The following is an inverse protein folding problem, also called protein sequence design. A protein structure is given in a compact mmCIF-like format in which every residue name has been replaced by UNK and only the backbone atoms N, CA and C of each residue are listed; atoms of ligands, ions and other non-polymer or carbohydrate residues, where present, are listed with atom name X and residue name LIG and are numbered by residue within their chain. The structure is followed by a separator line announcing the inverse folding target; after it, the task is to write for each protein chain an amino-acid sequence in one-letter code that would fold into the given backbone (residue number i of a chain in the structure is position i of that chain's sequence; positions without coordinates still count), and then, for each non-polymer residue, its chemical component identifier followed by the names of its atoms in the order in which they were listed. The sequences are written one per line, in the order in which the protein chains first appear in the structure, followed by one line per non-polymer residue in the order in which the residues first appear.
data_IF_990618177220
#
_entry.id   IF_990618177220
#
_cell.length_a   1.000
_cell.length_b   1.000
_cell.length_c   1.000
_cell.angle_alpha   90.00
_cell.angle_beta   90.00
_cell.angle_gamma   90.00
#
_symmetry.space_group_name_H-M   'P 1'
#
loop_
_entity.id
_entity.type
_entity.pdbx_description
1 polymer ?
#
# COMPACT_ATOMS: atom_id res chain seq x y z
N UNK A 1 32.26 12.51 25.83
CA UNK A 1 32.29 13.06 24.09
C UNK A 1 31.23 11.04 23.74
N UNK A 2 30.83 10.59 22.99
CA UNK A 2 30.05 9.79 22.97
C UNK A 2 30.57 9.22 21.97
N UNK A 3 31.34 8.31 22.01
CA UNK A 3 32.38 7.89 20.82
C UNK A 3 31.98 6.75 20.25
N UNK A 4 30.43 6.50 20.63
CA UNK A 4 30.12 4.89 19.82
C UNK A 4 29.59 5.15 18.79
N UNK A 5 30.20 4.42 17.58
CA UNK A 5 29.82 4.86 15.97
C UNK A 5 28.39 4.36 16.16
N UNK A 6 27.05 4.72 15.88
CA UNK A 6 26.39 3.86 15.32
C UNK A 6 26.28 3.35 14.35
N UNK A 7 25.78 1.76 13.84
CA UNK A 7 25.65 1.65 12.47
C UNK A 7 25.24 2.72 11.93
N UNK A 8 25.12 2.51 10.61
CA UNK A 8 24.38 3.24 9.48
C UNK A 8 22.82 2.95 9.27
N UNK A 9 23.04 1.76 9.81
CA UNK A 9 21.33 0.92 10.16
C UNK A 9 20.86 1.73 11.77
N UNK A 10 21.66 1.95 12.07
CA UNK A 10 20.36 2.59 13.45
C UNK A 10 20.12 4.39 13.63
N UNK A 11 21.13 5.01 12.18
CA UNK A 11 20.81 6.28 11.40
C UNK A 11 19.79 6.37 11.26
N UNK A 12 18.56 6.20 11.80
CA UNK A 12 17.35 6.40 10.87
C UNK A 12 16.54 7.91 11.57
N UNK A 13 16.80 8.64 10.07
CA UNK A 13 16.04 10.39 10.60
C UNK A 13 14.14 10.00 10.66
N UNK A 14 13.80 10.14 11.68
CA UNK A 14 12.38 10.56 11.74
C UNK A 14 12.00 11.35 11.06
N UNK A 15 10.71 11.01 10.23
CA UNK A 15 10.16 11.88 9.50
C UNK A 15 8.70 12.78 10.12
N UNK A 16 8.53 13.88 10.13
CA UNK A 16 7.57 14.88 10.57
C UNK A 16 6.40 14.26 9.75
N UNK A 17 6.66 14.08 8.56
CA UNK A 17 5.00 13.65 7.92
C UNK A 17 4.27 12.16 7.88
N UNK A 18 3.55 12.12 7.71
CA UNK A 18 3.12 10.29 7.71
C UNK A 18 2.92 10.36 6.76
N UNK A 19 3.13 8.86 6.46
CA UNK A 19 3.02 8.01 5.08
C UNK A 19 1.57 7.46 5.21
N UNK A 20 1.25 7.20 4.06
CA UNK A 20 -0.19 7.08 3.49
C UNK A 20 -0.23 6.25 2.51
N UNK A 21 -0.80 4.90 2.80
CA UNK A 21 -0.52 4.33 1.80
C UNK A 21 -1.62 2.82 1.77
N UNK A 22 -1.59 2.54 0.48
CA UNK A 22 -2.88 1.64 0.04
C UNK A 22 -1.93 0.41 -0.42
N UNK A 23 -2.86 -1.19 0.01
CA UNK A 23 -2.00 -2.21 0.10
C UNK A 23 -2.56 -3.34 -0.64
N UNK A 24 -2.68 -3.84 -2.29
CA UNK A 24 -4.02 -4.76 -2.84
C UNK A 24 -2.40 -5.72 -3.76
N UNK A 25 -3.78 -6.31 -4.31
CA UNK A 25 -3.39 -7.06 -5.37
C UNK A 25 -2.93 -6.36 -6.87
N UNK A 26 -3.89 -5.45 -7.24
CA UNK A 26 -3.75 -4.55 -8.55
C UNK A 26 -3.39 -6.17 -9.97
N UNK A 27 -3.55 -6.74 -10.47
CA UNK A 27 -3.18 -7.48 -11.06
C UNK A 27 -4.21 -8.09 -11.88
N UNK A 28 -5.11 -7.37 -12.99
CA UNK A 28 -3.89 -5.91 -13.05
C UNK A 28 -4.12 -4.86 -12.51
N UNK A 29 -3.95 -3.62 -12.83
CA UNK A 29 -4.47 -2.76 -12.01
C UNK A 29 -5.37 -2.03 -13.15
N UNK A 30 -6.56 -1.43 -12.67
CA UNK A 30 -7.49 -0.91 -13.20
C UNK A 30 -7.68 0.50 -12.59
N UNK A 31 -8.41 1.47 -13.64
CA UNK A 31 -9.36 2.43 -13.56
C UNK A 31 -9.61 2.42 -12.27
N UNK A 32 -10.73 1.78 -12.03
CA UNK A 32 -10.91 1.46 -10.12
C UNK A 32 -9.66 2.12 -9.25
N UNK A 33 -8.82 1.03 -9.47
CA UNK A 33 -7.62 1.30 -8.87
C UNK A 33 -6.47 2.81 -8.70
N UNK A 34 -7.20 3.62 -9.91
CA UNK A 34 -6.56 4.69 -10.17
C UNK A 34 -7.25 5.53 -9.09
N UNK A 35 -8.78 5.40 -9.03
CA UNK A 35 -9.12 6.10 -7.85
C UNK A 35 -8.86 6.01 -6.67
N UNK A 36 -8.49 5.10 -5.76
CA UNK A 36 -7.74 4.68 -5.15
C UNK A 36 -6.23 5.23 -4.94
N UNK A 37 -5.45 5.33 -5.58
CA UNK A 37 -4.07 5.94 -5.70
C UNK A 37 -4.52 7.40 -5.38
N UNK A 38 -5.05 7.93 -6.00
CA UNK A 38 -5.77 9.40 -5.84
C UNK A 38 -6.48 9.71 -4.97
N UNK A 39 -7.06 8.62 -3.80
CA UNK A 39 -7.96 8.86 -3.11
C UNK A 39 -6.74 8.68 -1.74
N UNK A 40 -5.21 8.31 -2.10
CA UNK A 40 -4.45 7.78 -1.26
C UNK A 40 -3.87 9.45 -1.50
N UNK A 41 -3.27 10.25 -2.60
CA UNK A 41 -2.98 11.37 -2.60
C UNK A 41 -3.84 12.52 -1.92
N UNK A 42 -5.55 12.36 -1.89
CA UNK A 42 -5.64 13.12 -1.28
C UNK A 42 -5.93 13.10 0.10
N UNK A 43 -6.17 12.01 0.64
CA UNK A 43 -5.45 11.79 1.74
C UNK A 43 -4.23 12.56 2.91
N UNK A 44 -2.93 12.04 2.01
CA UNK A 44 -1.94 12.86 1.82
C UNK A 44 -1.72 14.23 2.16
N UNK A 45 -2.54 14.63 1.11
CA UNK A 45 -1.90 16.07 0.88
C UNK A 45 -0.55 16.04 1.02
N UNK A 46 0.35 16.99 1.64
CA UNK A 46 1.31 17.47 1.81
C UNK A 46 2.21 16.25 2.25
N UNK A 47 1.73 15.66 2.94
CA UNK A 47 2.23 14.22 3.56
C UNK A 47 2.76 12.99 2.07
N UNK A 48 3.52 11.98 2.41
CA UNK A 48 3.59 11.04 1.77
C UNK A 48 3.07 9.48 1.06
N UNK A 49 2.46 9.99 -0.13
CA UNK A 49 1.56 9.03 -0.44
C UNK A 49 2.18 7.61 -1.13
N UNK A 50 2.18 6.65 -1.21
CA UNK A 50 2.77 5.02 -1.10
C UNK A 50 1.47 4.32 -2.17
N UNK A 51 1.91 2.79 -2.68
CA UNK A 51 0.81 1.83 -3.35
C UNK A 51 1.52 0.99 -3.12
N UNK A 52 1.79 0.41 -2.26
CA UNK A 52 2.54 -1.17 -2.32
C UNK A 52 1.47 -2.21 -3.04
N UNK A 53 1.95 -3.08 -3.47
CA UNK A 53 1.57 -4.40 -4.24
C UNK A 53 1.65 -5.44 -3.78
N UNK A 54 0.80 -6.34 -3.56
CA UNK A 54 1.27 -8.10 -3.11
C UNK A 54 1.96 -8.66 -4.48
N UNK A 55 2.90 -10.12 -3.93
CA UNK A 55 3.86 -10.62 -5.05
C UNK A 55 2.79 -11.92 -5.75
N UNK A 56 1.56 -12.11 -5.02
CA UNK A 56 0.49 -13.27 -5.35
C UNK A 56 0.98 -13.15 -7.43
N UNK A 57 1.05 -14.41 -7.57
CA UNK A 57 0.80 -15.00 -9.41
C UNK A 57 0.32 -16.31 -8.80
N UNK A 58 -0.75 -16.27 -10.04
CA UNK A 58 -1.07 -17.34 -10.20
C UNK A 58 -2.25 -17.07 -11.69
N UNK A 59 -2.34 -18.02 -12.78
CA UNK A 59 -2.68 -18.00 -13.86
C UNK A 59 -4.33 -17.30 -13.88
N UNK A 60 -5.13 -17.82 -12.82
CA UNK A 60 -6.53 -17.33 -12.91
C UNK A 60 -6.75 -15.97 -12.11
N UNK A 61 -6.57 -15.80 -10.88
CA UNK A 61 -6.40 -14.19 -10.36
C UNK A 61 -5.26 -13.68 -10.11
N UNK A 62 -4.36 -13.81 -10.67
CA UNK A 62 -3.12 -12.93 -10.87
C UNK A 62 -2.32 -13.72 -11.05
N UNK A 63 -2.75 -13.31 -13.11
CA UNK A 63 -1.93 -13.64 -13.89
C UNK A 63 -0.30 -12.80 -14.20
N UNK A 64 -0.34 -11.62 -13.81
CA UNK A 64 1.19 -10.68 -13.98
C UNK A 64 1.80 -10.83 -12.86
N UNK A 65 3.19 -10.85 -12.85
CA UNK A 65 4.32 -11.69 -12.49
C UNK A 65 4.85 -9.84 -11.85
N UNK A 66 5.51 -9.71 -10.51
CA UNK A 66 5.48 -8.40 -10.19
C UNK A 66 5.84 -7.65 -10.41
N UNK A 67 6.87 -7.47 -11.29
CA UNK A 67 8.09 -6.63 -12.38
C UNK A 67 6.64 -6.31 -13.73
N UNK A 68 5.97 -6.54 -13.85
CA UNK A 68 4.93 -6.40 -14.65
C UNK A 68 4.22 -5.42 -14.03
N UNK A 69 3.51 -5.86 -13.31
CA UNK A 69 2.11 -5.26 -12.66
C UNK A 69 2.76 -4.00 -12.01
N UNK A 70 4.03 -3.92 -11.46
CA UNK A 70 4.36 -2.52 -10.82
C UNK A 70 4.72 -1.58 -12.19
N UNK A 71 5.00 -1.98 -13.42
CA UNK A 71 5.88 -1.38 -14.42
C UNK A 71 4.28 -0.75 -14.80
N UNK A 72 3.03 -1.83 -15.26
CA UNK A 72 2.05 -0.79 -15.40
C UNK A 72 1.42 0.09 -14.44
N UNK A 73 1.41 -0.19 -13.32
CA UNK A 73 1.14 0.65 -11.75
C UNK A 73 1.45 1.85 -11.56
N UNK A 74 2.88 2.06 -12.33
CA UNK A 74 3.94 3.12 -12.40
C UNK A 74 3.13 3.86 -13.21
N UNK A 75 2.56 3.60 -14.59
CA UNK A 75 2.17 4.37 -15.46
C UNK A 75 0.75 4.29 -15.30
N UNK A 76 -0.28 3.56 -15.25
CA UNK A 76 -1.39 3.82 -14.54
C UNK A 76 -1.66 4.80 -13.58
N UNK A 77 -1.09 5.43 -12.36
CA UNK A 77 -0.82 6.09 -11.15
C UNK A 77 -0.23 7.11 -11.26
N UNK A 78 0.21 7.23 -12.44
CA UNK A 78 1.16 9.04 -12.52
C UNK A 78 0.61 9.94 -12.42
N UNK A 79 -0.90 9.97 -13.08
CA UNK A 79 -1.73 11.03 -12.57
C UNK A 79 -2.12 11.67 -11.10
N UNK A 80 -2.17 10.29 -10.09
CA UNK A 80 -2.10 10.28 -8.92
C UNK A 80 -0.99 11.42 -8.12
N UNK A 81 0.05 11.04 -8.28
CA UNK A 81 1.72 11.48 -7.69
C UNK A 81 1.65 10.55 -6.80
N UNK A 82 1.36 9.63 -6.66
CA UNK A 82 1.74 8.73 -5.37
C UNK A 82 3.15 8.09 -5.73
N UNK A 83 3.76 7.42 -4.57
CA UNK A 83 5.02 6.51 -4.68
C UNK A 83 4.25 5.11 -4.83
N UNK A 84 4.96 4.47 -6.58
CA UNK A 84 4.44 2.74 -6.55
C UNK A 84 5.79 2.44 -5.86
N UNK A 85 5.37 1.54 -4.54
CA UNK A 85 6.59 1.25 -3.90
C UNK A 85 7.37 -0.42 -4.69
N UNK A 86 8.64 -0.35 -4.67
CA UNK A 86 9.25 -1.91 -5.50
C UNK A 86 9.64 -2.42 -4.13
N UNK A 87 9.60 -2.22 -3.25
CA UNK A 87 10.21 -3.27 -1.96
C UNK A 87 9.22 -4.38 -1.91
N UNK A 88 10.07 -5.38 -1.10
CA UNK A 88 9.89 -6.91 -1.23
C UNK A 88 8.66 -7.04 -0.26
N UNK A 89 7.33 -5.96 0.14
CA UNK A 89 6.31 -6.60 1.09
C UNK A 89 5.69 -7.19 0.40
N UNK A 90 5.23 -8.32 1.50
CA UNK A 90 4.48 -9.44 1.02
C UNK A 90 2.81 -9.18 1.62
N UNK A 91 2.93 -8.48 2.75
CA UNK A 91 1.93 -8.69 3.81
C UNK A 91 1.63 -7.28 4.06
N UNK A 92 0.49 -6.74 4.75
CA UNK A 92 0.56 -4.99 5.40
C UNK A 92 1.36 -5.25 6.40
N UNK A 93 1.74 -6.19 6.95
CA UNK A 93 3.00 -6.28 8.30
C UNK A 93 4.36 -5.51 7.41
N UNK A 94 4.70 -5.99 6.42
CA UNK A 94 5.75 -5.95 5.73
C UNK A 94 6.02 -4.62 5.23
N UNK A 95 4.51 -3.82 5.01
CA UNK A 95 4.63 -2.77 4.35
C UNK A 95 4.53 -1.75 5.28
N UNK A 96 4.08 -2.02 6.75
CA UNK A 96 4.11 -0.95 8.17
C UNK A 96 5.88 -0.96 8.70
N UNK A 97 6.00 -2.27 8.56
CA UNK A 97 7.69 -2.16 8.83
C UNK A 97 8.61 -1.34 8.16
N UNK A 98 8.31 -1.42 6.77
CA UNK A 98 8.99 -0.99 5.79
C UNK A 98 9.13 0.76 6.08
N UNK A 99 7.48 1.24 6.46
CA UNK A 99 7.83 2.73 7.16
C UNK A 99 8.57 3.01 7.50
N UNK A 100 7.81 2.89 8.76
CA UNK A 100 8.80 2.60 9.69
C UNK A 100 10.23 2.74 9.96
N UNK A 101 11.22 1.32 8.93
CA UNK A 101 12.45 1.65 8.79
C UNK A 101 12.97 2.94 7.52
N UNK A 102 11.61 3.35 7.21
CA UNK A 102 12.18 4.60 6.46
C UNK A 102 11.88 5.96 7.37
N UNK A 103 11.50 5.21 8.42
CA UNK A 103 11.44 6.74 9.55
C UNK A 103 9.85 7.56 9.78
N UNK A 104 9.32 6.98 9.24
CA UNK A 104 7.55 7.33 9.38
C UNK A 104 7.20 7.32 11.03
N UNK A 105 6.81 7.58 11.83
CA UNK A 105 6.44 7.66 12.93
C UNK A 105 4.65 7.76 13.08
N UNK A 106 4.02 8.27 11.99
CA UNK A 106 2.50 7.76 11.95
C UNK A 106 2.30 7.31 10.76
N UNK A 107 1.01 6.96 10.68
CA UNK A 107 0.53 5.99 9.48
C UNK A 107 -0.69 6.48 8.63
N UNK A 108 -1.05 6.14 7.66
CA UNK A 108 -2.71 6.08 7.24
C UNK A 108 -2.30 5.14 6.42
N UNK A 109 -3.49 4.43 6.81
CA UNK A 109 -3.77 3.15 5.34
C UNK A 109 -4.87 3.66 5.21
N UNK A 110 -5.35 3.63 3.57
CA UNK A 110 -6.58 3.99 2.95
C UNK A 110 -7.10 2.23 2.49
N UNK A 111 -8.33 2.20 2.77
CA UNK A 111 -8.74 0.59 2.56
C UNK A 111 -10.06 0.89 2.37
N UNK A 112 -11.09 -0.37 1.71
CA UNK A 112 -12.45 -0.41 1.49
C UNK A 112 -13.26 -0.62 2.98
N UNK A 113 -14.14 0.32 2.66
CA UNK A 113 -15.08 0.77 4.24
C UNK A 113 -15.14 -0.46 4.96
N UNK A 114 -15.36 -1.41 4.42
CA UNK A 114 -15.29 -3.31 4.98
C UNK A 114 -14.53 -3.87 5.34
N UNK A 115 -13.64 -2.89 5.37
CA UNK A 115 -11.90 -3.47 5.66
C UNK A 115 -11.55 -3.04 7.30
N UNK A 116 -12.04 -1.76 7.19
CA UNK A 116 -11.58 -0.74 7.85
C UNK A 116 -11.11 -0.72 9.48
N UNK A 117 -12.28 -1.40 10.14
CA UNK A 117 -11.91 -2.07 11.34
C UNK A 117 -10.96 -3.31 11.52
N UNK A 118 -11.22 -4.35 10.70
CA UNK A 118 -10.51 -5.48 10.16
C UNK A 118 -7.99 -4.45 10.82
N UNK A 119 -7.74 -3.87 9.84
CA UNK A 119 -6.87 -3.27 9.31
C UNK A 119 -6.58 -2.61 10.87
N UNK A 120 -7.17 -1.46 11.17
CA UNK A 120 -7.10 -1.10 12.27
C UNK A 120 -7.18 -1.79 13.40
N UNK A 121 -7.51 -3.04 14.05
CA UNK A 121 -7.47 -3.85 15.39
C UNK A 121 -6.31 -4.42 15.39
N UNK A 122 -5.91 -4.72 14.01
CA UNK A 122 -4.46 -5.90 13.20
C UNK A 122 -3.37 -4.71 13.35
N UNK A 123 -3.37 -3.77 13.25
CA UNK A 123 -2.33 -3.08 12.61
C UNK A 123 -1.83 -2.04 14.31
N UNK A 124 -2.70 -1.92 14.92
CA UNK A 124 -2.64 -1.43 17.08
C UNK A 124 -2.54 -2.80 17.44
N UNK A 125 -2.77 -3.25 17.33
CA UNK A 125 -2.88 -5.31 18.37
C UNK A 125 -1.15 -5.48 18.22
N UNK A 126 -0.23 -5.19 17.05
CA UNK A 126 0.78 -5.32 16.88
C UNK A 126 1.54 -4.31 16.85
N UNK A 127 1.55 -3.33 17.55
CA UNK A 127 1.99 -1.82 17.36
C UNK A 127 2.85 -2.12 18.52
N UNK A 128 4.38 -2.05 18.90
CA UNK A 128 5.67 -1.72 19.56
C UNK A 128 5.29 -3.88 20.61
N UNK A 129 5.34 -4.50 19.43
CA UNK A 129 5.24 -5.77 19.78
C UNK A 129 6.27 -6.71 18.42
N UNK A 130 7.63 -7.21 19.36
CA UNK A 130 8.16 -7.98 18.54
C UNK A 130 7.96 -9.26 18.07
N UNK A 131 7.95 -9.43 16.74
CA UNK A 131 7.77 -10.84 16.34
C UNK A 131 8.07 -10.98 15.03
N UNK A 132 7.27 -12.38 14.67
CA UNK A 132 7.69 -12.66 12.79
C UNK A 132 7.18 -11.64 12.22
N UNK A 133 6.30 -10.92 12.03
CA UNK A 133 5.91 -9.58 11.43
C UNK A 133 6.66 -8.58 11.36
N UNK A 134 7.74 -8.31 11.81
CA UNK A 134 9.11 -8.14 12.26
C UNK A 134 9.11 -6.74 14.00
N UNK A 135 9.07 -5.81 13.07
CA UNK A 135 8.63 -4.57 14.12
C UNK A 135 8.34 -3.14 14.08
N UNK A 136 7.35 -2.20 14.37
CA UNK A 136 6.81 -1.27 13.75
C UNK A 136 6.39 -0.54 15.55
N UNK A 137 6.54 0.54 15.74
CA UNK A 137 6.07 1.57 16.93
C UNK A 137 6.06 2.79 16.58
N UNK A 138 4.76 3.43 16.14
CA UNK A 138 3.91 4.43 15.66
C UNK A 138 3.51 4.85 16.39
N UNK A 139 3.36 6.55 16.43
CA UNK A 139 2.46 7.23 17.60
C UNK A 139 1.06 7.25 17.00
N UNK A 140 0.85 6.98 15.95
CA UNK A 140 -0.62 7.09 15.23
C UNK A 140 -0.59 6.28 14.10
N UNK A 141 -1.56 5.46 14.31
CA UNK A 141 -2.30 4.20 13.29
C UNK A 141 -3.30 4.77 12.69
N UNK A 142 -3.71 5.17 11.53
CA UNK A 142 -5.43 5.54 11.59
C UNK A 142 -5.58 4.32 9.76
N UNK A 143 -6.83 3.72 9.62
CA UNK A 143 -7.37 3.39 8.90
C UNK A 143 -8.50 4.24 8.44
N UNK A 144 -8.52 4.85 7.12
CA UNK A 144 -9.51 5.43 6.39
C UNK A 144 -9.49 4.88 5.61
N UNK A 145 -11.03 5.18 5.14
CA UNK A 145 -12.15 4.43 3.63
C UNK A 145 -11.97 4.97 3.01
N UNK A 146 -11.60 4.07 1.47
CA UNK A 146 -11.75 4.55 0.19
C UNK A 146 -12.43 4.78 -0.14
N UNK A 147 -13.88 4.57 0.34
CA UNK A 147 -15.22 4.58 0.13
C UNK A 147 -15.52 3.15 -0.92
N UNK A 148 -16.62 2.55 -0.53
CA UNK A 148 -17.66 1.48 -1.03
C UNK A 148 -16.97 0.65 -2.44
N UNK A 149 -16.31 0.05 -2.42
CA UNK A 149 -15.92 -0.96 -3.75
C UNK A 149 -17.67 -1.00 -4.72
N UNK A 150 -17.65 -0.73 -5.70
CA UNK A 150 -18.88 -0.33 -6.53
C UNK A 150 -18.12 -1.77 -7.64
N UNK A 151 -19.06 -2.98 -7.40
CA UNK A 151 -18.45 -4.48 -8.22
C UNK A 151 -19.52 -4.50 -9.46
N UNK A 152 -20.63 -3.64 -9.80
CA UNK A 152 -21.45 -3.24 -10.65
C UNK A 152 -21.14 -2.33 -11.62
N UNK A 153 -20.02 -2.02 -11.28
CA UNK A 153 -19.21 -0.44 -12.20
C UNK A 153 -19.02 -1.12 -13.84
N UNK A 154 -19.75 -1.64 -14.08
CA UNK A 154 -19.30 -2.06 -15.19
C UNK A 154 -19.06 -0.82 -17.06
N UNK A 155 -18.98 0.68 -15.90
CA UNK A 155 -18.45 1.57 -16.96
C UNK A 155 -17.16 1.75 -17.40
N UNK A 156 -16.51 2.65 -18.10
CA UNK A 156 -15.24 2.44 -18.59
C UNK A 156 -14.12 2.83 -17.51
N UNK A 157 -14.61 3.35 -16.46
CA UNK A 157 -13.96 4.16 -15.39
C UNK A 157 -14.35 3.12 -14.03
N UNK A 158 -15.57 1.80 -14.76
CA UNK A 158 -15.42 0.71 -13.15
C UNK A 158 -15.30 -0.32 -13.50
N UNK A 159 -14.21 -0.49 -14.44
CA UNK A 159 -13.84 -2.48 -15.41
C UNK A 159 -13.34 -2.62 -14.29
N UNK A 160 -13.24 -3.83 -13.60
CA UNK A 160 -12.72 -4.70 -12.24
C UNK A 160 -11.71 -5.12 -12.82
N UNK A 161 -11.03 -5.56 -11.61
CA UNK A 161 -9.44 -5.89 -12.13
C UNK A 161 -9.91 -7.80 -12.48
N UNK A 162 -11.28 -8.44 -11.67
CA UNK A 162 -11.29 -9.41 -12.30
C UNK A 162 -11.62 -9.68 -14.14
N UNK A 163 -12.54 -8.44 -14.65
CA UNK A 163 -13.23 -8.22 -15.72
C UNK A 163 -11.44 -8.33 -16.79
N UNK A 164 -10.73 -7.59 -16.53
CA UNK A 164 -9.37 -7.08 -16.88
C UNK A 164 -8.51 -8.42 -17.02
N UNK A 165 -8.55 -9.30 -15.71
CA UNK A 165 -7.59 -10.57 -15.97
C UNK A 165 -8.38 -11.68 -16.99
N UNK A 166 -9.92 -11.32 -17.06
CA UNK A 166 -10.34 -12.12 -17.79
C UNK A 166 -10.20 -12.24 -19.29
N UNK A 167 -10.08 -10.58 -19.76
CA UNK A 167 -9.87 -9.85 -20.93
C UNK A 167 -8.42 -10.63 -21.31
N UNK A 168 -7.24 -10.33 -20.44
CA UNK A 168 -5.97 -10.30 -20.76
C UNK A 168 -5.79 -11.73 -21.24
N UNK A 169 -6.54 -12.49 -20.33
CA UNK A 169 -6.16 -14.36 -20.22
C UNK A 169 -6.61 -14.78 -21.76
N UNK A 170 -8.26 -14.32 -22.22
CA UNK A 170 -8.11 -14.44 -23.40
C UNK A 170 -8.72 -13.92 -24.70
N UNK A 171 -7.04 -12.68 -24.27
CA UNK A 171 -6.84 -12.21 -25.83
C UNK A 171 -4.97 -12.82 -25.82
#
# INVERSE_FOLDING_TARGET
INTYMKSFKDIVEVKSKTGVFAFGRFNPPTAGHLKLAMKVKQVAGSDDGFIYTSHSQDPKKNPLDYRTKTKFMKLLFRPAKVTVSTSNSRTVFDVVVDLYNQGYRSIKMVAGSDRIREFESLLTKYNNVKGRHGFYNFKDINVVSAGERDPDADDISGMSASKMRAMAFNG
#
